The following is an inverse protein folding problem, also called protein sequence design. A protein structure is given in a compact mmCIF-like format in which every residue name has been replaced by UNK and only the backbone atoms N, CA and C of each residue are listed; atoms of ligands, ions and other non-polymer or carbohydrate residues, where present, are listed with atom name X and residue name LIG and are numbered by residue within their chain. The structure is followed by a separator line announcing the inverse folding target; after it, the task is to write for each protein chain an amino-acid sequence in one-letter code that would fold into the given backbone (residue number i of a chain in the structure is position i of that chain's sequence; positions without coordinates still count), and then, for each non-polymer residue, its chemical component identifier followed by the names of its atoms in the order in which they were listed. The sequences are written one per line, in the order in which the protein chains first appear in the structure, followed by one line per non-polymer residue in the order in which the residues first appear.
data_IF_092518664828
#
_entry.id   IF_092518664828
#
_cell.length_a   1.000
_cell.length_b   1.000
_cell.length_c   1.000
_cell.angle_alpha   90.00
_cell.angle_beta   90.00
_cell.angle_gamma   90.00
#
_symmetry.space_group_name_H-M   'P 1'
#
loop_
_entity.id
_entity.type
_entity.pdbx_description
1 polymer ?
#
# COMPACT_ATOMS: atom_id res chain seq x y z
N UNK A 1 -29.43 -28.23 -30.75
CA UNK A 1 -29.97 -28.32 -28.98
C UNK A 1 -28.37 -27.54 -28.81
N UNK A 2 -28.27 -26.32 -28.34
CA UNK A 2 -27.76 -25.96 -27.36
C UNK A 2 -27.73 -26.97 -25.62
N UNK A 3 -26.15 -27.03 -25.46
CA UNK A 3 -26.55 -27.97 -24.21
C UNK A 3 -27.39 -26.69 -23.03
N UNK A 4 -27.84 -27.55 -22.48
CA UNK A 4 -28.17 -26.28 -21.02
C UNK A 4 -26.96 -25.55 -20.33
N UNK A 5 -26.89 -24.25 -20.34
CA UNK A 5 -26.07 -23.62 -19.85
C UNK A 5 -26.54 -23.90 -18.02
N UNK A 6 -25.27 -24.23 -17.80
CA UNK A 6 -25.90 -25.04 -16.13
C UNK A 6 -25.75 -23.92 -15.50
N UNK A 7 -26.58 -23.42 -14.48
CA UNK A 7 -26.45 -22.05 -13.75
C UNK A 7 -25.04 -21.32 -13.05
N UNK A 8 -24.25 -20.44 -13.52
CA UNK A 8 -23.22 -20.31 -12.84
C UNK A 8 -23.72 -19.94 -11.25
N UNK A 9 -22.88 -20.62 -10.47
CA UNK A 9 -22.98 -20.19 -8.95
C UNK A 9 -22.91 -19.20 -8.85
N UNK A 10 -23.54 -18.70 -7.08
CA UNK A 10 -23.82 -17.30 -7.11
C UNK A 10 -22.49 -16.83 -6.70
N UNK A 11 -21.18 -17.55 -6.42
CA UNK A 11 -20.08 -17.08 -5.86
C UNK A 11 -19.11 -16.70 -7.20
N UNK A 12 -19.84 -17.05 -8.06
CA UNK A 12 -19.10 -16.63 -9.46
C UNK A 12 -19.60 -15.35 -10.39
N UNK A 13 -20.72 -15.25 -10.24
CA UNK A 13 -21.53 -14.34 -10.35
C UNK A 13 -21.01 -12.99 -10.58
N UNK A 14 -20.94 -12.26 -11.59
CA UNK A 14 -20.84 -10.76 -11.60
C UNK A 14 -21.57 -10.12 -10.95
N UNK A 15 -21.17 -9.05 -9.76
CA UNK A 15 -22.42 -8.40 -8.67
C UNK A 15 -23.25 -7.60 -9.51
N UNK A 16 -24.10 -7.75 -9.56
CA UNK A 16 -25.35 -6.98 -10.22
C UNK A 16 -26.25 -5.63 -9.17
N UNK A 17 -26.24 -6.18 -7.85
CA UNK A 17 -26.56 -5.03 -7.29
C UNK A 17 -25.44 -4.30 -6.58
N UNK A 18 -26.07 -2.86 -6.36
CA UNK A 18 -25.30 -1.86 -5.86
C UNK A 18 -24.75 -2.55 -4.43
N UNK A 19 -23.37 -2.08 -4.02
CA UNK A 19 -22.93 -2.16 -2.72
C UNK A 19 -23.40 -1.31 -1.66
N UNK A 20 -23.56 -2.04 -0.46
CA UNK A 20 -24.08 -1.13 0.26
C UNK A 20 -23.04 -0.54 1.05
N UNK A 21 -23.49 1.08 1.12
CA UNK A 21 -22.51 2.30 1.60
C UNK A 21 -21.94 2.49 3.01
N UNK A 22 -22.49 1.28 3.83
CA UNK A 22 -22.16 0.94 5.06
C UNK A 22 -20.99 0.07 4.78
N UNK A 23 -21.29 -0.80 3.99
CA UNK A 23 -20.10 -1.76 3.97
C UNK A 23 -18.94 -1.45 2.97
N UNK A 24 -18.75 -0.47 2.02
CA UNK A 24 -18.05 0.11 1.32
C UNK A 24 -17.25 1.33 2.44
N UNK A 25 -18.01 1.51 3.49
CA UNK A 25 -17.56 2.30 4.13
C UNK A 25 -16.26 1.27 5.39
N UNK A 26 -16.67 0.43 5.78
CA UNK A 26 -16.45 -0.86 6.52
C UNK A 26 -14.98 -1.39 5.80
N UNK A 27 -14.74 -1.58 4.55
CA UNK A 27 -13.83 -1.63 3.49
C UNK A 27 -12.83 -0.91 3.38
N UNK A 28 -13.24 0.85 3.79
CA UNK A 28 -12.62 2.03 3.48
C UNK A 28 -11.67 1.91 4.88
N UNK A 29 -12.41 1.78 6.13
CA UNK A 29 -11.86 1.58 6.98
C UNK A 29 -10.64 0.58 7.16
N UNK A 30 -11.39 -0.33 6.81
CA UNK A 30 -10.09 -1.47 6.82
C UNK A 30 -8.52 -0.95 6.07
N UNK A 31 -8.87 -0.26 4.81
CA UNK A 31 -7.44 0.26 3.70
C UNK A 31 -7.23 1.12 4.41
N UNK A 32 -7.77 2.09 5.55
CA UNK A 32 -6.94 3.00 6.02
C UNK A 32 -5.94 2.61 7.21
N UNK A 33 -6.59 1.60 8.28
CA UNK A 33 -6.00 0.30 8.91
C UNK A 33 -4.73 -0.10 8.79
N UNK A 34 -4.95 -0.82 7.30
CA UNK A 34 -3.77 -1.41 6.42
C UNK A 34 -2.88 -1.02 6.01
N UNK A 35 -3.27 0.68 5.17
CA UNK A 35 -1.85 1.41 4.82
C UNK A 35 -1.30 2.26 5.83
N UNK A 36 -1.93 2.76 7.13
CA UNK A 36 -1.03 2.98 8.08
C UNK A 36 -0.38 1.63 9.06
N UNK A 37 -0.75 0.68 9.17
CA UNK A 37 -0.14 -0.57 9.19
C UNK A 37 1.26 -0.47 8.33
N UNK A 38 1.31 -0.20 6.92
CA UNK A 38 2.86 -0.27 6.09
C UNK A 38 3.41 1.30 6.37
N UNK A 39 2.92 2.22 6.36
CA UNK A 39 3.65 3.36 6.31
C UNK A 39 3.80 4.09 7.38
N UNK A 40 3.20 3.90 8.54
CA UNK A 40 3.90 4.25 10.20
C UNK A 40 5.09 3.80 10.27
N UNK A 41 5.30 2.89 10.01
CA UNK A 41 6.48 2.21 10.19
C UNK A 41 7.63 2.92 8.96
N UNK A 42 7.12 2.38 7.76
CA UNK A 42 8.18 2.79 6.81
C UNK A 42 8.86 4.19 6.72
N UNK A 43 7.85 5.25 7.05
CA UNK A 43 8.59 6.80 7.42
C UNK A 43 9.07 6.86 8.23
N UNK A 44 8.76 6.57 9.64
CA UNK A 44 9.10 7.25 10.71
C UNK A 44 9.64 6.19 11.25
N UNK A 45 9.12 4.70 12.24
CA UNK A 45 9.18 4.06 13.17
C UNK A 45 10.50 2.82 12.84
N UNK A 46 10.41 2.54 11.64
CA UNK A 46 11.81 1.58 11.24
C UNK A 46 12.74 2.14 10.80
N UNK A 47 12.97 3.90 10.38
CA UNK A 47 14.17 4.49 10.40
C UNK A 47 14.51 4.99 11.86
N UNK A 48 14.03 5.35 13.18
CA UNK A 48 14.14 5.32 14.31
C UNK A 48 15.12 4.43 15.28
N UNK A 49 14.25 3.08 14.44
CA UNK A 49 14.63 1.95 15.04
C UNK A 49 15.79 1.71 14.63
N UNK A 50 15.67 1.51 13.76
CA UNK A 50 17.18 1.29 13.07
C UNK A 50 18.29 1.84 13.67
N UNK A 51 18.21 3.71 13.33
CA UNK A 51 19.06 4.46 14.44
C UNK A 51 19.24 3.90 15.82
N UNK A 52 18.43 3.49 16.72
CA UNK A 52 18.64 2.92 17.92
C UNK A 52 18.99 1.52 18.02
N UNK A 53 19.21 0.77 17.08
CA UNK A 53 19.81 -0.37 17.04
C UNK A 53 21.13 -0.27 16.48
N UNK A 54 21.44 0.66 15.76
CA UNK A 54 22.99 0.75 14.97
C UNK A 54 22.95 2.18 14.80
N UNK A 55 23.38 2.65 14.84
CA UNK A 55 23.65 4.12 15.15
C UNK A 55 24.86 4.45 14.40
N UNK A 56 25.76 3.81 13.79
CA UNK A 56 26.85 4.16 12.86
C UNK A 56 26.40 3.17 11.52
N UNK A 57 25.62 2.88 11.28
CA UNK A 57 25.12 1.81 10.33
C UNK A 57 23.43 1.93 10.09
N UNK A 58 22.44 2.72 10.47
CA UNK A 58 21.11 2.83 10.68
C UNK A 58 20.62 3.17 9.13
N UNK A 59 21.28 3.62 7.70
CA UNK A 59 20.63 3.42 6.86
C UNK A 59 20.64 1.80 5.85
N UNK A 60 21.96 1.12 6.38
CA UNK A 60 22.30 -0.07 5.84
C UNK A 60 21.09 -1.17 6.53
N UNK A 61 20.79 -0.93 8.04
CA UNK A 61 20.09 -1.28 8.65
C UNK A 61 18.62 -1.46 8.24
N UNK A 62 18.38 0.12 7.62
CA UNK A 62 17.24 0.46 7.37
C UNK A 62 16.87 -0.22 5.63
N UNK A 63 18.23 -0.43 4.80
CA UNK A 63 17.75 -0.86 3.59
C UNK A 63 17.71 -2.37 3.85
N UNK A 64 18.56 -3.19 4.63
CA UNK A 64 18.32 -4.14 4.84
C UNK A 64 16.96 -4.88 5.14
N UNK A 65 16.31 -4.22 6.42
CA UNK A 65 15.31 -4.84 7.12
C UNK A 65 13.74 -4.06 5.78
N UNK A 66 14.04 -2.94 5.14
CA UNK A 66 13.00 -2.76 4.15
C UNK A 66 13.09 -3.60 2.63
N UNK A 67 14.36 -3.90 1.88
CA UNK A 67 14.68 -4.81 1.26
C UNK A 67 14.56 -6.26 1.77
N UNK A 68 13.91 -6.53 2.81
CA UNK A 68 13.75 -8.21 3.13
C UNK A 68 12.27 -7.83 3.11
N UNK A 69 11.73 -7.04 3.52
CA UNK A 69 10.30 -6.52 3.46
C UNK A 69 9.81 -6.32 2.15
N UNK A 70 10.10 -6.06 1.21
CA UNK A 70 9.93 -5.91 -0.24
C UNK A 70 10.39 -7.14 -0.90
N UNK A 71 11.20 -7.93 -0.80
CA UNK A 71 11.16 -8.74 -1.35
C UNK A 71 9.84 -10.09 -0.96
N UNK A 72 9.58 -10.19 0.44
CA UNK A 72 9.26 -10.87 1.50
C UNK A 72 7.29 -10.52 0.53
N UNK A 73 6.78 -9.17 0.33
CA UNK A 73 5.65 -8.44 -0.51
C UNK A 73 5.79 -8.62 -1.80
N UNK A 74 6.58 -8.82 -2.54
CA UNK A 74 6.62 -9.47 -3.92
C UNK A 74 6.02 -10.65 -4.31
N UNK A 75 6.97 -11.53 -3.50
CA UNK A 75 6.46 -13.21 -3.45
C UNK A 75 4.72 -13.13 -2.83
N UNK A 76 4.79 -12.67 -1.48
CA UNK A 76 3.80 -13.34 -1.44
C UNK A 76 2.16 -12.63 -1.74
N UNK A 77 2.63 -10.95 -2.16
CA UNK A 77 1.05 -10.36 -2.21
C UNK A 77 0.03 -11.15 -3.37
N UNK A 78 0.92 -11.95 -4.52
CA UNK A 78 0.30 -12.37 -5.68
C UNK A 78 0.02 -14.06 -5.04
N UNK A 79 0.74 -14.87 -4.24
CA UNK A 79 0.81 -15.99 -3.74
C UNK A 79 -0.40 -15.76 -2.88
N UNK A 80 -0.76 -14.96 -1.65
CA UNK A 80 -1.90 -14.62 -0.81
C UNK A 80 -2.76 -14.58 -1.52
N UNK A 81 -2.98 -13.98 -2.61
CA UNK A 81 -4.32 -13.52 -3.93
C UNK A 81 -4.66 -14.67 -4.41
N UNK A 82 -3.92 -15.71 -4.66
CA UNK A 82 -3.97 -16.85 -5.50
C UNK A 82 -4.63 -18.02 -4.40
N UNK A 83 -4.43 -17.87 -3.28
CA UNK A 83 -4.78 -18.90 -2.26
C UNK A 83 -5.84 -17.90 -1.91
N UNK A 84 -6.57 -17.28 -1.59
CA UNK A 84 -7.70 -16.37 -1.26
C UNK A 84 -8.62 -17.07 -2.44
N UNK A 85 -8.12 -16.79 -3.58
CA UNK A 85 -9.23 -17.10 -4.69
C UNK A 85 -9.67 -18.55 -4.72
N UNK A 86 -9.18 -19.37 -4.15
CA UNK A 86 -9.21 -21.16 -3.67
C UNK A 86 -9.71 -21.39 -2.21
N UNK A 87 -9.98 -20.20 -1.48
CA UNK A 87 -10.50 -20.43 -0.31
C UNK A 87 -11.94 -20.95 -0.36
N UNK A 88 -12.44 -22.26 0.53
CA UNK A 88 -13.61 -22.41 0.76
C UNK A 88 -14.01 -22.49 1.92
N UNK A 89 -13.88 -21.71 2.68
CA UNK A 89 -14.30 -21.61 4.15
C UNK A 89 -15.46 -20.81 4.02
N UNK A 90 -16.42 -21.68 5.32
CA UNK A 90 -17.72 -21.06 5.35
C UNK A 90 -17.90 -19.50 5.59
N UNK A 91 -16.71 -18.95 6.27
CA UNK A 91 -16.32 -17.23 6.63
C UNK A 91 -16.09 -16.33 5.85
N UNK A 92 -16.48 -17.06 4.38
CA UNK A 92 -15.97 -16.63 3.13
C UNK A 92 -14.57 -16.95 2.35
N UNK A 93 -14.80 -15.67 1.13
CA UNK A 93 -13.40 -16.38 0.71
C UNK A 93 -12.11 -15.58 1.02
N UNK A 94 -12.85 -13.80 0.90
CA UNK A 94 -11.59 -12.87 1.28
C UNK A 94 -11.36 -12.69 2.58
N UNK A 95 -12.53 -12.48 3.33
CA UNK A 95 -12.88 -12.31 5.02
C UNK A 95 -11.45 -13.20 5.74
N UNK A 96 -11.35 -14.46 5.52
CA UNK A 96 -10.53 -14.94 6.56
C UNK A 96 -8.68 -14.31 6.41
N UNK A 97 -8.79 -14.16 4.92
CA UNK A 97 -7.63 -13.40 4.93
C UNK A 97 -7.28 -11.99 4.93
N UNK A 98 -8.46 -11.45 5.10
CA UNK A 98 -8.80 -10.03 5.10
C UNK A 98 -7.87 -9.90 7.46
N UNK A 99 -9.24 -10.70 7.82
CA UNK A 99 -8.60 -11.07 9.29
C UNK A 99 -7.68 -12.15 9.60
N UNK A 100 -7.36 -12.99 9.25
CA UNK A 100 -5.90 -13.39 9.54
C UNK A 100 -4.66 -12.86 9.04
N UNK A 101 -4.64 -11.81 7.70
CA UNK A 101 -3.73 -10.78 7.45
C UNK A 101 -3.59 -9.62 8.31
N UNK A 102 -4.90 -9.01 9.10
CA UNK A 102 -4.88 -7.58 10.15
C UNK A 102 -4.09 -8.18 11.13
N UNK A 103 -4.39 -10.12 11.62
CA UNK A 103 -3.81 -10.18 12.45
C UNK A 103 -2.88 -10.58 12.93
N UNK A 104 -2.18 -11.21 11.60
CA UNK A 104 -0.63 -11.31 11.36
C UNK A 104 0.26 -10.05 11.36
N UNK A 105 -0.31 -9.21 11.06
CA UNK A 105 0.05 -7.45 10.98
C UNK A 105 0.16 -7.28 12.32
N UNK A 106 -1.04 -7.45 12.97
CA UNK A 106 -1.08 -7.06 14.93
C UNK A 106 0.29 -7.32 15.27
N UNK A 107 0.56 -8.85 15.31
CA UNK A 107 1.28 -9.65 15.80
C UNK A 107 2.42 -9.15 15.30
N UNK A 108 2.85 -9.06 14.15
CA UNK A 108 4.24 -8.30 13.77
C UNK A 108 4.53 -6.57 14.25
N UNK A 109 3.61 -6.23 14.61
CA UNK A 109 3.46 -4.74 15.07
C UNK A 109 4.12 -4.82 16.95
N UNK A 110 3.66 -5.73 17.37
CA UNK A 110 3.52 -6.00 19.07
C UNK A 110 5.20 -6.67 18.87
N UNK A 111 5.61 -7.27 17.56
CA UNK A 111 7.30 -7.42 17.71
C UNK A 111 7.92 -6.92 17.15
N UNK A 112 7.84 -5.99 16.63
CA UNK A 112 8.67 -4.50 15.89
C UNK A 112 8.49 -3.96 17.16
N UNK A 113 7.45 -3.81 18.16
CA UNK A 113 7.83 -3.24 19.42
C UNK A 113 8.28 -3.08 20.66
N UNK A 114 9.14 -4.78 20.36
CA UNK A 114 10.30 -4.90 21.30
C UNK A 114 11.18 -5.50 20.69
N UNK A 115 11.44 -4.66 19.36
CA UNK A 115 12.81 -5.72 18.59
C UNK A 115 13.84 -4.89 19.18
N UNK A 116 14.90 -5.18 19.64
CA UNK A 116 16.00 -4.82 19.84
C UNK A 116 17.49 -5.73 19.37
N UNK A 117 16.75 -6.25 18.43
CA UNK A 117 18.45 -6.51 17.23
C UNK A 117 17.83 -6.79 15.81
N UNK A 118 18.66 -6.43 15.12
CA UNK A 118 18.55 -5.82 13.66
C UNK A 118 18.31 -7.25 13.14
N UNK A 119 18.31 -8.62 13.18
CA UNK A 119 17.64 -9.94 13.04
C UNK A 119 16.17 -9.95 13.40
N UNK A 120 15.69 -9.02 14.56
CA UNK A 120 14.15 -9.16 15.09
C UNK A 120 13.68 -8.33 13.91
N UNK A 121 14.31 -7.02 14.21
CA UNK A 121 13.61 -5.88 13.38
C UNK A 121 13.24 -6.66 12.08
N UNK A 122 14.33 -7.21 10.93
CA UNK A 122 14.22 -7.88 9.97
C UNK A 122 13.03 -8.86 10.06
N UNK A 123 13.10 -9.92 10.94
CA UNK A 123 12.19 -10.61 11.09
C UNK A 123 10.29 -10.44 10.97
N UNK A 124 10.34 -9.21 12.33
CA UNK A 124 9.18 -8.70 12.72
C UNK A 124 8.36 -8.07 11.42
N UNK A 125 9.23 -7.21 10.66
CA UNK A 125 8.98 -6.45 9.32
C UNK A 125 8.48 -7.53 8.48
N UNK A 126 9.56 -8.65 8.38
CA UNK A 126 9.07 -9.43 6.93
C UNK A 126 7.33 -10.34 7.57
N UNK A 127 7.21 -10.89 8.65
CA UNK A 127 6.16 -11.20 9.24
C UNK A 127 5.03 -9.72 9.43
N UNK A 128 5.05 -8.36 9.10
CA UNK A 128 4.34 -7.45 8.91
C UNK A 128 3.92 -7.29 7.49
N UNK A 129 5.18 -7.02 6.20
CA UNK A 129 5.03 -7.63 5.37
C UNK A 129 3.75 -8.59 4.90
N UNK A 130 4.53 -10.25 4.97
CA UNK A 130 3.76 -11.46 5.09
C UNK A 130 2.20 -11.01 5.59
N UNK A 131 1.82 -10.75 6.71
CA UNK A 131 0.33 -10.32 7.27
C UNK A 131 -0.51 -9.57 6.40
N UNK A 132 0.21 -8.18 5.68
CA UNK A 132 -0.40 -6.90 5.23
C UNK A 132 -0.95 -7.32 4.06
N UNK A 133 0.20 -7.54 3.12
CA UNK A 133 0.11 -8.14 1.77
C UNK A 133 -1.37 -9.22 1.60
N UNK A 134 -1.58 -10.17 2.79
CA UNK A 134 -2.38 -11.08 2.66
C UNK A 134 -3.71 -10.43 3.21
N UNK A 135 -3.87 -9.47 3.63
CA UNK A 135 -4.87 -9.00 3.80
C UNK A 135 -5.45 -7.59 2.41
N UNK A 136 -4.00 -6.96 1.84
CA UNK A 136 -4.42 -6.27 0.62
C UNK A 136 -4.75 -6.75 -0.50
N UNK A 137 -4.33 -8.17 -0.73
CA UNK A 137 -4.43 -9.32 -1.41
C UNK A 137 -6.02 -9.33 -1.52
N UNK A 138 -6.93 -9.81 -0.69
CA UNK A 138 -8.18 -10.16 -0.14
C UNK A 138 -8.76 -8.75 -0.43
N UNK A 139 -8.68 -7.60 0.57
CA UNK A 139 -8.85 -6.34 0.25
C UNK A 139 -9.45 -5.96 -1.58
N UNK A 140 -8.29 -5.96 -2.10
CA UNK A 140 -8.22 -5.76 -3.27
C UNK A 140 -8.87 -6.29 -4.83
N UNK A 141 -9.17 -7.93 -4.04
CA UNK A 141 -9.93 -8.91 -5.19
C UNK A 141 -11.62 -8.25 -4.41
N UNK A 142 -11.85 -8.51 -3.09
CA UNK A 142 -13.22 -7.72 -2.33
C UNK A 142 -13.81 -6.85 -3.47
N UNK A 143 -13.43 -5.75 -4.11
CA UNK A 143 -14.08 -5.09 -4.49
C UNK A 143 -15.14 -5.65 -6.30
N UNK A 144 -13.63 -6.44 -7.34
CA UNK A 144 -14.72 -7.70 -8.14
C UNK A 144 -15.11 -8.15 -7.38
N UNK A 145 -15.15 -8.77 -6.95
CA UNK A 145 -16.09 -10.00 -6.26
C UNK A 145 -17.58 -9.37 -5.74
N UNK A 146 -17.47 -7.93 -4.98
CA UNK A 146 -18.90 -7.38 -4.30
C UNK A 146 -19.14 -6.15 -5.00
N UNK A 147 -18.62 -5.86 -5.77
CA UNK A 147 -18.75 -4.29 -6.53
C UNK A 147 -19.34 -4.66 -7.90
N UNK A 148 -20.43 -4.24 -8.70
CA UNK A 148 -20.81 -3.89 -9.91
C UNK A 148 -19.59 -3.09 -10.55
N UNK A 149 -19.53 -3.44 -12.12
CA UNK A 149 -18.98 -3.23 -12.82
C UNK A 149 -19.04 -1.43 -13.02
N UNK A 150 -20.31 -1.11 -13.40
CA UNK A 150 -20.49 0.53 -13.05
C UNK A 150 -20.07 1.03 -11.84
N UNK A 151 -19.75 0.31 -10.57
CA UNK A 151 -19.44 1.13 -9.86
C UNK A 151 -18.31 0.95 -9.49
N UNK A 152 -17.30 -0.17 -9.72
CA UNK A 152 -16.02 -0.32 -9.53
C UNK A 152 -15.06 0.60 -9.35
N UNK A 153 -15.34 2.03 -10.12
CA UNK A 153 -14.45 3.55 -10.37
C UNK A 153 -14.75 4.06 -9.38
N UNK A 154 -15.85 3.90 -8.86
CA UNK A 154 -16.16 4.92 -7.79
C UNK A 154 -15.47 4.23 -6.53
N UNK A 155 -15.77 3.18 -6.06
CA UNK A 155 -15.45 2.43 -5.31
C UNK A 155 -14.00 2.19 -5.00
N UNK A 156 -12.81 2.58 -6.21
CA UNK A 156 -11.42 1.79 -6.27
C UNK A 156 -11.00 3.62 -6.19
N UNK A 157 -12.02 4.86 -6.24
CA UNK A 157 -11.29 5.92 -5.87
C UNK A 157 -11.05 6.61 -4.78
N UNK A 158 -12.84 5.92 -4.31
CA UNK A 158 -12.54 5.91 -2.58
C UNK A 158 -11.37 4.93 -1.65
N UNK A 159 -11.04 3.99 -2.23
CA UNK A 159 -10.48 3.06 -1.95
C UNK A 159 -8.51 3.66 -2.04
N UNK A 160 -8.34 4.52 -3.42
CA UNK A 160 -7.07 5.59 -2.90
C UNK A 160 -7.10 6.47 -2.08
N UNK A 161 -8.20 7.34 -2.03
CA UNK A 161 -8.56 8.34 -0.57
C UNK A 161 -7.97 7.60 0.26
N UNK A 162 -8.40 6.39 0.79
CA UNK A 162 -8.37 5.51 2.16
C UNK A 162 -6.83 5.21 2.35
N UNK A 163 -5.91 4.73 0.97
CA UNK A 163 -4.76 4.50 1.01
C UNK A 163 -3.85 5.71 0.98
N UNK A 164 -4.02 7.17 0.81
CA UNK A 164 -3.89 8.23 1.26
C UNK A 164 -3.94 8.66 3.04
N UNK A 165 -5.41 8.56 3.11
CA UNK A 165 -5.85 8.83 4.49
C UNK A 165 -4.66 7.79 5.50
N UNK A 166 -4.47 6.52 5.14
CA UNK A 166 -3.89 5.59 6.43
C UNK A 166 -2.40 6.15 6.11
N UNK A 167 -1.82 6.61 5.22
CA UNK A 167 -0.34 7.39 5.14
C UNK A 167 -0.15 8.62 5.91
N UNK A 168 -1.22 9.02 6.10
CA UNK A 168 -1.55 10.08 6.59
C UNK A 168 -1.36 9.97 8.10
N UNK A 169 -2.29 9.31 8.87
CA UNK A 169 -2.77 8.41 9.70
C UNK A 169 -1.69 7.67 9.75
N UNK A 170 -0.81 6.94 9.84
CA UNK A 170 0.38 6.33 9.89
C UNK A 170 1.45 7.34 10.13
N UNK A 171 1.79 8.02 9.22
CA UNK A 171 2.97 8.87 10.10
C UNK A 171 2.50 10.27 11.44
N UNK A 172 1.31 10.19 10.91
CA UNK A 172 0.77 11.12 12.04
C UNK A 172 0.65 10.60 13.30
N UNK A 173 0.36 9.16 13.77
CA UNK A 173 1.41 8.07 14.88
C UNK A 173 1.95 8.30 15.23
N UNK A 174 3.30 7.88 13.87
CA UNK A 174 4.23 8.40 14.49
C UNK A 174 4.85 9.24 14.96
N UNK A 175 4.81 9.98 14.43
CA UNK A 175 5.12 11.44 14.80
C UNK A 175 4.31 12.10 16.54
N UNK A 176 3.02 11.68 16.77
CA UNK A 176 2.75 11.73 17.69
C UNK A 176 3.11 11.16 18.98
N UNK A 177 3.35 10.00 18.99
CA UNK A 177 3.82 8.90 19.79
C UNK A 177 5.20 9.15 20.35
N UNK A 178 4.81 9.52 21.76
CA UNK A 178 6.85 9.71 22.14
C UNK A 178 7.79 8.62 22.33
N UNK A 179 7.55 7.34 21.88
CA UNK A 179 8.20 6.35 21.47
C UNK A 179 7.69 5.44 20.48
N UNK A 180 9.05 4.63 19.89
CA UNK A 180 8.74 3.59 19.24
C UNK A 180 7.70 2.67 19.07
N UNK A 181 8.39 2.58 20.46
CA UNK A 181 7.44 1.32 20.80
C UNK A 181 5.79 1.39 21.14
N UNK A 182 5.55 2.77 21.66
CA UNK A 182 4.00 3.02 21.95
C UNK A 182 3.32 3.79 20.40
N UNK A 183 4.47 3.87 19.22
CA UNK A 183 4.16 3.92 17.93
C UNK A 183 3.61 2.82 17.14
N UNK A 184 4.15 1.57 17.45
CA UNK A 184 3.32 0.68 16.77
C UNK A 184 2.60 -0.26 17.71
N UNK A 185 2.31 0.00 18.68
CA UNK A 185 1.90 -0.35 19.67
C UNK A 185 0.06 0.15 19.39
N UNK A 186 0.35 1.39 18.62
CA UNK A 186 -1.58 2.43 18.46
C UNK A 186 -1.10 1.72 17.19
N UNK A 187 -0.38 1.86 16.21
CA UNK A 187 -0.46 1.43 14.60
C UNK A 187 -1.34 -0.02 15.13
N UNK A 188 -1.10 -0.87 15.74
CA UNK A 188 -1.63 -2.21 15.78
C UNK A 188 -2.96 -2.05 16.61
N UNK A 189 -3.26 -1.17 17.35
CA UNK A 189 -4.88 -1.14 17.80
C UNK A 189 -5.62 -0.22 16.62
N UNK A 190 -5.11 0.59 15.90
CA UNK A 190 -5.45 1.36 14.76
C UNK A 190 -6.20 0.24 13.60
N UNK A 191 -5.24 -0.68 13.29
CA UNK A 191 -5.42 -1.61 12.87
C UNK A 191 -6.48 -2.91 13.03
N UNK A 192 -6.73 -3.67 14.26
CA UNK A 192 -7.53 -3.73 14.95
C UNK A 192 -8.85 -3.25 14.50
N UNK A 193 -9.03 -2.06 15.14
CA UNK A 193 -9.67 -1.68 15.28
C UNK A 193 -10.75 -1.33 14.02
N UNK A 194 -9.71 -0.63 13.18
CA UNK A 194 -10.50 -0.50 11.70
C UNK A 194 -10.87 -1.43 10.66
N UNK A 195 -10.52 -2.71 10.87
CA UNK A 195 -10.79 -3.96 10.57
C UNK A 195 -11.81 -4.82 10.92
N UNK A 196 -12.43 -4.55 12.56
CA UNK A 196 -13.61 -5.12 13.22
C UNK A 196 -14.46 -5.05 12.40
N UNK A 197 -14.85 -3.81 12.08
CA UNK A 197 -16.09 -3.79 11.35
C UNK A 197 -16.99 -4.63 10.56
N UNK A 198 -15.39 -4.76 9.47
CA UNK A 198 -15.36 -5.18 8.01
C UNK A 198 -15.29 -6.97 7.94
N UNK A 199 -14.57 -7.39 9.82
CA UNK A 199 -14.52 -8.57 9.92
C UNK A 199 -16.07 -9.01 10.61
N UNK A 200 -17.25 -8.43 11.09
CA UNK A 200 -18.47 -8.94 11.64
C UNK A 200 -19.41 -8.49 10.39
N UNK A 201 -19.39 -7.27 9.75
CA UNK A 201 -20.33 -6.80 8.69
C UNK A 201 -19.87 -7.53 6.84
N UNK A 202 -18.88 -8.59 7.20
CA UNK A 202 -18.60 -9.11 5.91
C UNK A 202 -19.67 -9.93 4.71
N UNK A 203 -19.53 -9.35 3.83
CA UNK A 203 -20.78 -10.10 2.78
C UNK A 203 -20.09 -10.88 1.59
N UNK A 204 -19.24 -11.66 2.32
CA UNK A 204 -18.41 -12.53 1.56
C UNK A 204 -18.99 -13.82 1.30
N UNK A 205 -18.94 -14.25 0.15
CA UNK A 205 -19.61 -15.57 -0.30
C UNK A 205 -18.55 -17.14 -0.53
N UNK A 206 -18.92 -17.65 0.52
CA UNK A 206 -18.00 -18.83 0.52
C UNK A 206 -18.37 -19.54 -1.08
N UNK A 207 -17.28 -20.40 -1.56
CA UNK A 207 -16.35 -21.22 -2.68
C UNK A 207 -16.86 -22.44 -2.24
N UNK A 208 -18.03 -23.24 -3.05
CA UNK A 208 -17.93 -24.55 -3.03
C UNK A 208 -16.85 -25.20 -3.29
N UNK A 209 -16.55 -26.31 -2.85
CA UNK A 209 -15.46 -27.01 -3.01
C UNK A 209 -14.99 -27.48 -4.59
N UNK A 210 -16.43 -27.84 -4.95
CA UNK A 210 -16.72 -28.52 -6.43
C UNK A 210 -15.97 -27.12 -7.59
N UNK A 211 -16.23 -25.98 -7.14
CA UNK A 211 -15.74 -24.59 -7.97
C UNK A 211 -14.33 -24.62 -7.86
N UNK A 212 -13.54 -24.85 -6.92
CA UNK A 212 -12.34 -24.39 -6.59
C UNK A 212 -11.28 -24.72 -7.74
N UNK A 213 -10.65 -23.99 -8.24
CA UNK A 213 -9.97 -24.09 -9.19
C UNK A 213 -8.62 -24.55 -9.09
N UNK A 214 -7.88 -25.36 -10.06
CA UNK A 214 -7.20 -26.48 -10.04
C UNK A 214 -6.13 -25.33 -9.59
N UNK A 215 -5.07 -25.50 -9.13
CA UNK A 215 -3.62 -24.61 -8.66
C UNK A 215 -2.31 -25.35 -9.73
N UNK A 216 -1.52 -24.58 -10.19
CA UNK A 216 -0.49 -25.34 -11.24
C UNK A 216 0.94 -24.37 -10.99
N UNK A 217 1.55 -24.40 -9.89
CA UNK A 217 2.90 -23.50 -9.62
C UNK A 217 3.41 -23.21 -11.16
N UNK A 218 3.65 -24.21 -11.89
CA UNK A 218 4.23 -23.87 -13.47
C UNK A 218 3.79 -22.53 -14.06
N UNK A 219 2.19 -22.81 -14.57
CA UNK A 219 1.05 -21.53 -15.04
C UNK A 219 1.04 -20.31 -13.87
N UNK A 220 0.88 -20.63 -12.59
CA UNK A 220 1.56 -19.44 -11.65
C UNK A 220 2.43 -18.44 -11.79
N UNK A 221 3.85 -19.56 -11.58
CA UNK A 221 5.08 -18.19 -12.69
C UNK A 221 4.92 -17.86 -13.44
N UNK A 222 4.62 -18.65 -15.02
CA UNK A 222 4.83 -17.64 -15.96
C UNK A 222 3.72 -16.98 -16.16
N UNK A 223 2.84 -16.92 -15.56
CA UNK A 223 1.64 -15.83 -15.41
C UNK A 223 2.62 -14.63 -14.82
N UNK A 224 3.63 -14.35 -14.28
CA UNK A 224 4.06 -13.13 -14.40
C UNK A 224 5.46 -12.83 -15.15
N UNK A 225 5.09 -13.44 -16.00
CA UNK A 225 6.26 -13.28 -17.36
C UNK A 225 5.61 -12.80 -18.76
N UNK A 226 5.83 -11.35 -19.08
CA UNK A 226 5.48 -10.88 -20.23
C UNK A 226 6.58 -10.78 -20.80
N UNK A 227 6.74 -11.21 -22.01
CA UNK A 227 7.86 -10.79 -22.55
C UNK A 227 7.87 -9.14 -23.13
N UNK A 228 8.81 -8.94 -23.26
CA UNK A 228 9.20 -6.76 -23.55
C UNK A 228 9.77 -6.89 -25.44
N UNK A 229 9.92 -8.15 -25.86
CA UNK A 229 9.82 -8.35 -26.86
C UNK A 229 8.93 -8.64 -28.30
N UNK A 230 7.93 -9.18 -26.84
CA UNK A 230 6.48 -9.56 -27.73
C UNK A 230 5.53 -8.36 -27.65
N UNK A 231 5.80 -7.49 -26.42
CA UNK A 231 4.97 -6.34 -26.26
C UNK A 231 6.09 -5.02 -25.61
N UNK A 232 6.68 -4.32 -26.45
CA UNK A 232 7.47 -3.20 -26.27
C UNK A 232 6.77 -2.04 -26.14
N UNK A 233 5.37 -2.30 -25.84
CA UNK A 233 4.92 -0.80 -25.15
C UNK A 233 4.85 -1.28 -23.48
N UNK A 234 4.21 -2.81 -23.53
CA UNK A 234 4.35 -3.08 -22.07
C UNK A 234 5.63 -2.76 -21.22
N UNK A 235 6.75 -3.27 -21.77
CA UNK A 235 8.30 -2.92 -21.54
C UNK A 235 8.06 -1.96 -21.36
N UNK A 236 8.16 -0.51 -22.17
CA UNK A 236 8.29 0.54 -21.30
C UNK A 236 7.75 1.34 -20.84
N UNK A 237 5.99 0.97 -20.30
CA UNK A 237 5.32 1.39 -19.27
C UNK A 237 5.62 0.50 -18.03
N UNK A 238 6.08 -0.94 -18.11
CA UNK A 238 6.85 -1.19 -17.15
C UNK A 238 8.06 -0.31 -16.25
N UNK A 239 9.09 0.01 -17.28
CA UNK A 239 10.44 0.24 -16.95
C UNK A 239 9.88 1.95 -16.41
N UNK A 240 9.30 2.44 -17.31
CA UNK A 240 8.56 3.96 -16.32
C UNK A 240 8.12 4.16 -15.36
N UNK A 241 7.16 2.85 -14.85
CA UNK A 241 7.06 2.97 -13.54
C UNK A 241 7.77 2.60 -12.70
N UNK A 242 8.51 1.24 -13.06
CA UNK A 242 9.46 1.03 -12.04
C UNK A 242 10.23 1.95 -11.41
N UNK A 243 11.09 2.76 -12.11
CA UNK A 243 12.18 3.70 -12.07
C UNK A 243 10.81 5.31 -11.33
N UNK A 244 10.00 5.44 -11.43
CA UNK A 244 9.18 6.61 -10.60
C UNK A 244 9.28 6.21 -9.57
N UNK A 245 8.35 4.78 -8.97
CA UNK A 245 8.67 3.95 -8.03
C UNK A 245 9.24 3.92 -7.11
N UNK A 246 10.73 4.05 -7.78
CA UNK A 246 11.40 3.53 -7.21
C UNK A 246 12.59 5.00 -6.60
N UNK A 247 12.35 6.02 -7.09
CA UNK A 247 12.18 7.27 -6.97
C UNK A 247 11.31 7.43 -5.49
N UNK A 248 10.54 7.78 -5.65
CA UNK A 248 9.36 7.81 -4.50
C UNK A 248 9.74 7.17 -3.20
N UNK A 249 10.03 5.36 -3.39
CA UNK A 249 10.22 4.76 -2.49
C UNK A 249 11.69 5.40 -1.37
N UNK A 250 12.43 5.38 -2.44
CA UNK A 250 13.71 6.14 -1.91
C UNK A 250 13.75 7.67 -0.94
N UNK A 251 12.81 8.20 -2.06
CA UNK A 251 12.26 9.83 -0.63
C UNK A 251 11.79 8.96 0.43
N UNK A 252 10.99 8.13 0.56
CA UNK A 252 9.96 7.87 1.34
C UNK A 252 10.51 7.05 2.76
N UNK A 253 11.47 6.18 1.93
CA UNK A 253 12.20 5.54 2.87
C UNK A 253 13.65 6.38 3.82
N UNK A 254 14.24 7.25 3.08
CA UNK A 254 15.21 7.66 3.82
C UNK A 254 14.76 9.42 4.18
N UNK A 255 13.34 10.02 3.98
CA UNK A 255 12.90 11.16 4.22
C UNK A 255 13.54 11.58 5.49
N UNK A 256 13.10 10.74 6.72
CA UNK A 256 13.72 11.04 8.09
C UNK A 256 14.95 11.39 8.26
N UNK A 257 15.53 10.29 7.68
CA UNK A 257 17.78 10.71 7.44
C UNK A 257 17.72 12.00 6.77
N UNK A 258 17.59 12.18 5.67
CA UNK A 258 17.38 13.39 5.03
C UNK A 258 17.08 14.33 5.74
N UNK A 259 15.72 14.76 6.46
CA UNK A 259 15.62 15.70 7.46
C UNK A 259 16.81 16.10 9.09
N UNK A 260 17.07 14.73 9.28
CA UNK A 260 18.05 15.25 10.92
C UNK A 260 19.14 15.62 9.98
N UNK A 261 19.76 14.59 8.84
CA UNK A 261 21.08 14.95 8.20
C UNK A 261 21.48 15.92 7.25
N UNK A 262 20.62 16.28 6.27
CA UNK A 262 21.00 17.17 5.28
C UNK A 262 20.12 18.44 6.05
N UNK A 263 19.23 18.69 6.23
CA UNK A 263 18.40 19.87 6.60
C UNK A 263 18.73 19.76 8.12
N UNK A 264 19.25 19.24 8.67
CA UNK A 264 19.52 19.53 10.07
C UNK A 264 18.51 19.92 11.28
N UNK A 265 16.82 19.18 10.99
CA UNK A 265 16.23 19.38 12.14
C UNK A 265 16.69 18.74 13.39
N UNK A 266 16.47 18.68 14.18
CA UNK A 266 16.22 17.88 16.12
C UNK A 266 14.93 16.83 15.20
N UNK A 267 14.89 15.72 16.56
CA UNK A 267 14.59 14.47 16.27
C UNK A 267 13.28 14.85 16.09
N UNK A 268 12.20 15.76 17.14
CA UNK A 268 10.96 15.44 17.31
C UNK A 268 10.10 16.59 16.22
N UNK A 269 11.28 17.83 15.68
CA UNK A 269 11.16 18.48 14.40
C UNK A 269 11.05 18.00 12.98
N UNK A 270 12.19 16.74 13.01
CA UNK A 270 11.64 15.91 11.66
C UNK A 270 10.89 15.02 11.55
N UNK A 271 9.96 14.83 13.22
CA UNK A 271 9.13 14.05 12.79
C UNK A 271 8.02 14.33 12.52
N UNK A 272 7.82 15.47 12.51
CA UNK A 272 6.55 16.05 12.48
C UNK A 272 6.63 16.49 11.22
N UNK A 273 7.84 17.42 10.45
CA UNK A 273 8.14 17.36 9.22
C UNK A 273 7.65 16.63 8.25
N UNK A 274 8.08 14.76 8.96
CA UNK A 274 7.74 13.92 7.95
C UNK A 274 6.15 13.70 7.56
N UNK A 275 5.46 13.97 8.95
CA UNK A 275 4.38 14.01 9.01
C UNK A 275 3.60 14.70 8.07
N UNK A 276 4.34 16.45 8.27
CA UNK A 276 3.34 17.63 7.53
C UNK A 276 4.02 17.51 5.85
N UNK A 277 5.35 17.14 5.58
CA UNK A 277 5.55 16.70 4.29
C UNK A 277 4.31 15.93 3.50
N UNK A 278 3.87 14.77 4.20
CA UNK A 278 3.79 13.63 3.76
C UNK A 278 2.09 13.93 3.34
N UNK A 279 1.58 14.88 4.55
CA UNK A 279 -0.40 15.06 4.81
C UNK A 279 -0.29 16.48 3.22
N UNK A 280 0.71 16.86 3.33
CA UNK A 280 0.86 17.91 2.13
C UNK A 280 0.65 17.34 0.45
N UNK A 281 2.43 16.14 0.67
CA UNK A 281 2.15 15.57 -0.28
C UNK A 281 0.64 14.78 -1.35
N UNK A 282 0.57 14.37 -0.05
CA UNK A 282 -0.96 13.27 -0.23
C UNK A 282 -2.26 13.78 -0.95
N UNK A 283 -2.28 15.08 0.17
CA UNK A 283 -3.44 15.96 -0.18
C UNK A 283 -3.22 17.01 -1.74
N UNK A 284 -1.85 16.84 -2.50
CA UNK A 284 -1.63 17.61 -3.56
C UNK A 284 -2.23 16.27 -4.46
N UNK A 285 -1.36 15.38 -4.52
CA UNK A 285 -1.66 13.82 -4.73
C UNK A 285 -3.46 13.64 -5.21
N UNK A 286 -3.55 13.46 -4.44
CA UNK A 286 -5.25 13.31 -4.48
C UNK A 286 -6.51 14.56 -5.42
N UNK A 287 -6.13 15.98 -5.39
CA UNK A 287 -6.46 16.75 -5.93
C UNK A 287 -5.98 16.81 -7.44
N UNK A 288 -4.70 16.80 -7.41
CA UNK A 288 -3.74 16.75 -8.88
C UNK A 288 -4.56 15.39 -9.68
N UNK A 289 -4.94 13.83 -8.97
CA UNK A 289 -5.44 12.95 -9.76
C UNK A 289 -6.56 13.22 -9.97
N UNK A 290 -7.33 13.88 -9.15
CA UNK A 290 -9.10 14.07 -10.05
C UNK A 290 -8.81 15.10 -10.79
N UNK A 291 -7.90 16.02 -11.16
CA UNK A 291 -7.66 16.95 -12.55
C UNK A 291 -6.91 16.52 -13.44
N UNK A 292 -6.01 16.08 -13.13
CA UNK A 292 -5.42 14.91 -14.16
C UNK A 292 -6.32 14.04 -14.96
N UNK A 293 -7.02 13.38 -14.36
CA UNK A 293 -7.78 12.81 -14.72
C UNK A 293 -8.52 12.82 -15.81
N UNK A 294 -9.57 13.91 -14.80
CA UNK A 294 -10.54 14.34 -15.87
C UNK A 294 -9.81 15.31 -17.11
N UNK A 295 -8.72 15.79 -17.15
CA UNK A 295 -8.28 16.65 -18.25
C UNK A 295 -7.67 15.48 -18.96
N UNK A 296 -6.98 14.74 -18.57
CA UNK A 296 -6.36 13.08 -19.64
C UNK A 296 -7.54 12.64 -20.25
N UNK A 297 -8.31 12.32 -19.79
CA UNK A 297 -9.80 12.14 -20.64
C UNK A 297 -10.45 12.98 -21.30
N UNK A 298 -10.72 14.35 -21.34
CA UNK A 298 -10.93 15.02 -22.30
C UNK A 298 -9.92 15.46 -23.33
N UNK A 299 -9.11 15.39 -23.18
CA UNK A 299 -7.76 15.77 -24.38
C UNK A 299 -7.13 14.17 -24.99
N UNK A 300 -7.46 12.89 -24.34
CA UNK A 300 -7.55 11.56 -25.36
C UNK A 300 -5.90 11.62 -25.25
N UNK A 301 -5.02 12.29 -25.08
CA UNK A 301 -3.25 11.90 -25.01
C UNK A 301 -2.42 11.61 -23.74
N UNK A 302 -2.94 10.49 -23.04
CA UNK A 302 -2.50 9.88 -22.24
C UNK A 302 -0.67 9.65 -21.83
N UNK A 303 -0.25 9.53 -22.78
CA UNK A 303 1.06 9.47 -23.46
C UNK A 303 1.54 10.76 -22.77
N UNK A 304 1.10 11.81 -23.30
CA UNK A 304 2.04 13.54 -22.76
C UNK A 304 1.76 13.40 -21.59
N UNK A 305 0.73 13.03 -20.33
CA UNK A 305 0.59 13.58 -19.23
C UNK A 305 1.50 12.46 -18.68
N UNK A 306 1.77 11.01 -18.89
CA UNK A 306 2.42 10.32 -18.21
C UNK A 306 4.17 10.96 -18.41
N UNK A 307 4.33 11.60 -19.22
CA UNK A 307 5.80 11.98 -19.56
C UNK A 307 6.12 13.73 -18.56
N UNK A 308 5.04 14.35 -18.70
CA UNK A 308 5.05 15.45 -17.90
C UNK A 308 4.80 15.00 -16.49
N UNK A 309 4.30 14.12 -15.92
CA UNK A 309 4.52 13.53 -14.29
C UNK A 309 5.36 13.31 -14.19
N UNK A 310 6.23 12.05 -15.19
CA UNK A 310 7.50 11.82 -14.73
C UNK A 310 8.77 12.76 -14.66
N UNK A 311 8.64 14.21 -15.67
CA UNK A 311 9.81 14.93 -15.83
C UNK A 311 9.48 15.92 -14.64
N UNK A 312 8.00 16.07 -13.96
CA UNK A 312 7.79 16.99 -12.21
C UNK A 312 8.71 16.20 -11.28
N UNK A 313 8.08 14.91 -11.24
CA UNK A 313 8.53 13.96 -9.74
C UNK A 313 10.00 13.96 -10.43
N UNK A 314 10.39 13.99 -11.37
CA UNK A 314 12.17 14.21 -11.58
C UNK A 314 12.82 15.65 -11.14
N UNK A 315 11.87 16.79 -10.99
CA UNK A 315 12.31 18.17 -11.13
C UNK A 315 12.41 18.09 -9.31
N UNK A 316 11.13 17.86 -8.57
CA UNK A 316 11.14 17.68 -7.50
C UNK A 316 12.14 16.74 -6.86
N UNK A 317 12.65 15.65 -7.51
CA UNK A 317 13.47 14.43 -6.74
C UNK A 317 14.86 15.23 -6.81
N UNK A 318 15.37 16.27 -7.86
CA UNK A 318 16.38 16.99 -8.14
C UNK A 318 16.36 18.20 -6.62
N UNK A 319 15.11 18.95 -6.63
CA UNK A 319 14.87 20.07 -5.72
C UNK A 319 15.72 19.88 -4.16
N UNK A 320 15.33 17.80 -3.88
CA UNK A 320 15.48 17.82 -2.77
C UNK A 320 16.86 17.61 -2.25
N UNK A 321 17.52 17.30 -3.62
CA UNK A 321 19.06 16.49 -3.55
C UNK A 321 19.89 17.89 -3.71
N UNK A 322 19.61 19.11 -4.26
CA UNK A 322 20.57 20.11 -3.75
C UNK A 322 20.19 21.46 -3.52
N UNK A 323 18.98 21.26 -3.05
CA UNK A 323 18.53 22.27 -1.80
C UNK A 323 17.70 21.48 -0.57
N UNK A 324 18.71 21.41 0.45
CA UNK A 324 18.49 20.66 1.72
C UNK A 324 17.78 21.96 2.75
N UNK A 325 17.14 22.36 2.41
CA UNK A 325 16.16 23.22 3.42
C UNK A 325 14.61 22.87 3.38
N UNK A 326 14.15 23.60 4.87
CA UNK A 326 13.25 23.01 4.84
C UNK A 326 11.53 23.56 3.76
N UNK A 327 11.73 24.89 3.33
CA UNK A 327 11.07 26.02 2.30
C UNK A 327 11.25 24.96 1.30
N UNK A 328 12.03 24.52 0.80
CA UNK A 328 12.65 23.45 -0.82
C UNK A 328 11.63 22.47 -0.43
N UNK A 329 11.74 21.34 0.73
CA UNK A 329 11.31 20.07 1.08
C UNK A 329 9.53 20.19 0.91
N UNK A 330 8.98 21.54 1.60
CA UNK A 330 7.41 21.80 1.04
C UNK A 330 7.00 21.53 -0.05
N UNK A 331 7.85 22.94 -1.26
CA UNK A 331 8.00 23.06 -2.81
C UNK A 331 8.04 21.65 -3.47
N UNK A 332 8.87 20.87 -2.90
CA UNK A 332 9.64 19.50 -3.21
C UNK A 332 8.22 18.40 -3.07
N UNK A 333 7.73 18.62 -2.06
CA UNK A 333 6.34 17.69 -1.81
C UNK A 333 5.26 18.51 -2.82
N UNK A 334 5.14 19.26 -2.79
CA UNK A 334 3.89 20.07 -3.80
C UNK A 334 3.88 19.75 -5.15
N UNK A 335 5.33 19.82 -5.65
CA UNK A 335 5.78 19.21 -6.79
C UNK A 335 5.57 18.09 -7.31
N UNK A 336 6.03 16.88 -6.12
CA UNK A 336 6.09 15.67 -6.11
C UNK A 336 4.50 15.14 -6.42
N UNK A 337 3.58 15.79 -5.42
CA UNK A 337 2.13 15.24 -4.93
C UNK A 337 1.37 15.47 -6.82
N UNK A 338 2.24 16.89 -7.85
CA UNK A 338 1.05 17.36 -8.63
C UNK A 338 1.73 15.89 -9.67
N UNK A 339 3.14 15.35 -9.34
CA UNK A 339 4.03 14.36 -10.71
C UNK A 339 3.08 13.28 -10.55
N UNK A 340 2.87 12.93 -9.01
CA UNK A 340 2.04 11.53 -8.55
C UNK A 340 0.44 11.65 -8.93
N UNK A 341 -0.15 12.52 -9.14
CA UNK A 341 -1.67 12.03 -9.26
C UNK A 341 -1.76 12.71 -10.38
N UNK A 342 -1.19 13.13 -11.76
CA UNK A 342 -1.69 13.93 -13.00
C UNK A 342 -1.23 12.34 -13.60
#
# INVERSE_FOLDING_TARGET
MTPPTQPVDRSLREPTESAPRLWVLWLVLASVGLWSGFFGPIQVLLAQQSEAVSPDHKEAVLALVTGVGALVSTVLNPVWGAFSDRTTLRSGRRRPWVVGGAAAGTVAMLLLAGADSIWMLVLAWALAQAGLNAMLAAVTATVPDQVPTSERGVVGGVLAIAQTLGVIVGSGIAAATGSIATGYLTIAVVLVATTIPYAVDSRDIPLPEELRPPFRWAAFVRSFWVSPRQHPDFGWAWVTRFLMNLGNALLVLYLLFYLKDAVHLSDDEAEDAVFTLTAVYGLVTVVTAFVGGWWSDRVGRRKVFVIWSGLIAAAALVLFAFVPTMPAAYVGAVVLGVGFGA
#
